data_IF_753383375149
#
_entry.id   IF_753383375149
#
_cell.length_a   1.000
_cell.length_b   1.000
_cell.length_c   1.000
_cell.angle_alpha   90.00
_cell.angle_beta   90.00
_cell.angle_gamma   90.00
#
_symmetry.space_group_name_H-M   'P 1'
#
loop_
_entity.id
_entity.type
_entity.pdbx_description
1 polymer ?
#
# COMPACT_ATOMS: atom_id res chain seq x y z
N UNK A 1 -1.87 -12.65 -6.67
CA UNK A 1 -1.75 -12.48 -5.15
C UNK A 1 -1.62 -11.42 -4.99
N UNK A 2 -1.80 -10.29 -4.19
CA UNK A 2 -1.53 -8.94 -3.47
C UNK A 2 -0.66 -9.07 -2.75
N UNK A 3 0.45 -8.20 -2.35
CA UNK A 3 1.62 -8.43 -1.61
C UNK A 3 1.54 -7.09 -0.61
N UNK A 4 1.83 -7.66 0.60
CA UNK A 4 1.85 -6.56 1.64
C UNK A 4 3.31 -6.63 2.74
N UNK A 5 4.02 -5.31 2.09
CA UNK A 5 5.07 -5.40 3.00
C UNK A 5 5.17 -4.01 4.14
N UNK A 6 5.09 -4.45 5.12
CA UNK A 6 5.08 -3.26 6.53
C UNK A 6 4.48 -3.96 7.93
N UNK A 7 3.99 -3.11 8.50
CA UNK A 7 4.33 -3.81 10.18
C UNK A 7 2.66 -4.24 10.43
N UNK A 8 2.90 -5.32 11.15
CA UNK A 8 1.36 -6.21 11.19
C UNK A 8 1.33 -6.35 12.96
N UNK A 9 0.24 -5.99 12.92
CA UNK A 9 -0.26 -6.08 14.76
C UNK A 9 -1.94 -6.79 14.59
N UNK A 10 -1.97 -8.00 15.77
CA UNK A 10 -2.98 -8.73 16.09
C UNK A 10 -3.59 -9.39 14.90
N UNK A 11 -2.83 -9.95 13.83
CA UNK A 11 -2.94 -10.30 12.36
C UNK A 11 -3.36 -9.42 11.08
N UNK A 12 -3.38 -8.39 11.78
CA UNK A 12 -3.91 -7.03 10.89
C UNK A 12 -2.23 -6.16 10.18
N UNK A 13 -3.00 -5.56 9.06
CA UNK A 13 -1.89 -4.50 8.73
C UNK A 13 -2.19 -2.97 9.63
N UNK A 14 -1.31 -2.62 10.31
CA UNK A 14 -1.40 -1.54 11.35
C UNK A 14 -0.08 -1.26 11.15
N UNK A 15 0.24 0.10 11.39
CA UNK A 15 1.32 0.96 11.36
C UNK A 15 1.53 1.00 9.61
N UNK A 16 3.10 1.35 9.04
CA UNK A 16 2.92 2.05 7.93
C UNK A 16 3.81 0.78 6.73
N UNK A 17 2.67 0.84 6.05
CA UNK A 17 3.60 -0.85 5.16
C UNK A 17 2.52 -0.11 3.07
N UNK A 18 3.29 -1.10 2.51
CA UNK A 18 3.23 -0.81 1.02
C UNK A 18 2.20 -2.10 0.55
N UNK A 19 1.31 -1.82 0.14
CA UNK A 19 0.68 -3.07 -0.45
C UNK A 19 0.81 -2.74 -2.63
N UNK A 20 1.36 -3.98 -2.60
CA UNK A 20 1.34 -4.05 -4.16
C UNK A 20 0.42 -4.62 -4.57
N UNK A 21 -0.65 -4.34 -5.82
CA UNK A 21 -1.04 -5.32 -6.52
C UNK A 21 -0.88 -5.75 -7.57
N UNK A 22 -1.46 -7.26 -8.21
CA UNK A 22 -0.53 -8.27 -9.17
C UNK A 22 -0.54 -7.05 -10.22
N UNK A 23 -1.31 -5.64 -10.41
CA UNK A 23 -1.17 -5.12 -11.75
C UNK A 23 -0.17 -4.30 -11.68
N UNK A 24 0.65 -4.46 -10.78
CA UNK A 24 1.98 -3.51 -10.56
C UNK A 24 1.57 -1.99 -9.47
N UNK A 25 0.48 -1.90 -9.59
CA UNK A 25 0.40 -0.48 -8.43
C UNK A 25 1.01 -0.67 -7.28
N UNK A 26 0.74 0.16 -6.37
CA UNK A 26 1.90 0.76 -5.22
C UNK A 26 0.82 1.17 -4.27
N UNK A 27 0.68 1.50 -3.34
CA UNK A 27 0.18 2.21 -1.64
C UNK A 27 1.20 1.78 -1.21
N UNK A 28 1.67 2.96 -0.65
CA UNK A 28 2.50 3.12 0.42
C UNK A 28 1.83 4.41 1.61
N UNK A 29 1.73 3.65 2.69
CA UNK A 29 0.68 4.22 3.69
C UNK A 29 0.53 3.72 5.01
N UNK A 30 -0.14 4.92 5.92
CA UNK A 30 -0.35 3.97 6.82
C UNK A 30 -1.94 3.26 6.96
N UNK A 31 -1.63 2.52 7.72
CA UNK A 31 -2.90 1.23 7.86
C UNK A 31 -2.65 1.06 9.20
N UNK A 32 -4.22 0.69 9.88
CA UNK A 32 -4.77 0.29 11.30
C UNK A 32 -6.11 -0.20 10.97
N UNK A 33 -5.87 -1.40 11.72
CA UNK A 33 -6.64 -2.70 11.50
C UNK A 33 -6.82 -2.96 10.06
N UNK A 34 -6.40 -3.39 9.22
CA UNK A 34 -6.65 -3.47 7.70
C UNK A 34 -7.42 -2.70 6.67
N UNK A 35 -7.51 -1.74 7.30
CA UNK A 35 -7.91 -0.42 6.92
C UNK A 35 -6.83 0.77 6.59
N UNK A 36 -6.75 0.98 4.95
CA UNK A 36 -5.34 2.59 4.83
C UNK A 36 -6.26 3.50 5.85
N UNK A 37 -5.45 3.96 6.51
CA UNK A 37 -5.88 5.12 7.24
C UNK A 37 -4.80 6.61 6.99
N UNK A 38 -5.23 7.92 7.03
CA UNK A 38 -4.21 9.05 7.27
C UNK A 38 -3.66 9.33 5.45
N UNK A 39 -2.92 10.24 5.26
CA UNK A 39 -1.82 9.94 4.08
C UNK A 39 -0.90 9.34 3.50
N UNK A 40 -1.46 8.38 2.28
CA UNK A 40 -0.42 7.63 1.54
C UNK A 40 -0.31 8.42 -0.15
N UNK A 41 0.54 7.82 0.02
CA UNK A 41 1.44 7.65 -1.63
C UNK A 41 1.03 6.44 -2.22
N UNK A 42 -0.28 7.18 -3.66
CA UNK A 42 -1.44 5.85 -4.73
C UNK A 42 0.12 6.06 -5.83
N UNK A 43 0.77 5.16 -5.60
CA UNK A 43 1.80 5.19 -7.37
C UNK A 43 1.17 4.04 -7.95
N UNK A 44 -0.25 4.98 -9.43
CA UNK A 44 -0.48 3.64 -9.75
C UNK A 44 0.45 3.45 -11.26
N UNK A 45 0.53 2.24 -11.18
CA UNK A 45 1.41 1.24 -12.37
C UNK A 45 1.02 1.66 -13.31
N UNK A 46 1.68 3.25 -14.04
CA UNK A 46 1.16 3.44 -15.37
C UNK A 46 2.60 3.77 -16.06
N UNK A 47 2.51 3.25 -17.34
CA UNK A 47 3.74 3.92 -18.10
C UNK A 47 3.79 5.25 -17.73
N UNK A 48 4.94 5.86 -17.56
CA UNK A 48 5.35 7.08 -17.75
C UNK A 48 4.20 8.32 -17.69
N UNK A 49 4.04 8.69 -16.74
CA UNK A 49 3.60 10.45 -17.17
C UNK A 49 5.00 11.27 -17.22
N UNK A 50 5.75 10.96 -18.52
CA UNK A 50 6.65 12.10 -18.71
C UNK A 50 5.71 12.73 -20.24
N UNK A 51 5.07 13.43 -19.76
CA UNK A 51 4.43 14.35 -20.99
C UNK A 51 4.74 16.08 -20.96
#
# INVERSE_FOLDING_TARGET
MFRYEGEWKDNKQDGRGVQTWPRGDKYDGQWENDTRTGSGAYVWAEVCSSS
#
